data_IF_515149775972
#
_entry.id   IF_515149775972
#
_cell.length_a   1.000
_cell.length_b   1.000
_cell.length_c   1.000
_cell.angle_alpha   90.00
_cell.angle_beta   90.00
_cell.angle_gamma   90.00
#
_symmetry.space_group_name_H-M   'P 1'
#
loop_
_entity.id
_entity.type
_entity.pdbx_description
1 polymer ?
#
# COMPACT_ATOMS: atom_id res chain seq x y z
N UNK A 1 -8.81 -16.68 -19.78
CA UNK A 1 -8.56 -16.83 -18.25
C UNK A 1 -9.54 -17.81 -17.92
N UNK A 2 -8.58 -18.90 -16.63
CA UNK A 2 -9.02 -19.86 -16.21
C UNK A 2 -9.58 -19.68 -14.49
N UNK A 3 -8.83 -18.84 -13.86
CA UNK A 3 -8.34 -19.03 -12.37
C UNK A 3 -8.78 -17.22 -12.53
N UNK A 4 -9.81 -17.31 -10.93
CA UNK A 4 -10.10 -16.15 -10.77
C UNK A 4 -9.88 -15.91 -9.25
N UNK A 5 -9.60 -15.12 -8.63
CA UNK A 5 -9.63 -14.64 -7.65
C UNK A 5 -10.25 -13.48 -6.79
N UNK A 6 -10.39 -13.82 -5.83
CA UNK A 6 -11.31 -12.40 -4.64
C UNK A 6 -10.78 -12.46 -3.28
N UNK A 7 -10.95 -11.47 -2.33
CA UNK A 7 -9.75 -11.79 -1.26
C UNK A 7 -11.30 -11.11 -0.27
N UNK A 8 -11.39 -11.83 0.85
CA UNK A 8 -12.40 -11.25 2.03
C UNK A 8 -11.81 -10.89 3.38
N UNK A 9 -11.46 -9.67 3.61
CA UNK A 9 -11.20 -9.43 5.15
C UNK A 9 -11.93 -10.18 6.10
N UNK A 10 -11.41 -10.81 7.12
CA UNK A 10 -12.00 -10.97 8.55
C UNK A 10 -10.84 -11.03 9.78
N UNK A 11 -11.05 -10.81 10.76
CA UNK A 11 -10.47 -10.53 12.01
C UNK A 11 -10.07 -12.23 12.99
N UNK A 12 -9.61 -12.60 13.93
CA UNK A 12 -9.77 -13.88 14.37
C UNK A 12 -10.60 -14.20 15.66
N UNK A 13 -11.29 -12.23 15.98
CA UNK A 13 -12.82 -12.16 16.17
C UNK A 13 -14.28 -12.29 15.91
N UNK A 14 -14.02 -12.89 14.56
CA UNK A 14 -14.97 -12.82 13.46
C UNK A 14 -15.81 -12.08 12.67
N UNK A 15 -14.96 -10.85 12.86
CA UNK A 15 -15.69 -9.55 12.48
C UNK A 15 -14.91 -9.24 10.75
N UNK A 16 -15.69 -8.66 9.97
CA UNK A 16 -14.71 -8.48 8.81
C UNK A 16 -13.73 -7.69 9.14
N UNK A 17 -13.79 -6.57 9.69
CA UNK A 17 -12.37 -5.04 9.66
C UNK A 17 -12.61 -5.10 11.28
N UNK A 18 -10.84 -5.32 11.32
CA UNK A 18 -10.07 -4.52 12.94
C UNK A 18 -9.27 -3.54 13.16
N UNK A 19 -8.53 -3.70 14.07
CA UNK A 19 -7.28 -3.06 14.20
C UNK A 19 -5.48 -3.85 12.93
N UNK A 20 -4.99 -3.10 12.74
CA UNK A 20 -4.20 -3.52 11.94
C UNK A 20 -3.02 -4.60 11.99
N UNK A 21 -3.36 -4.91 13.77
CA UNK A 21 -2.49 -6.49 14.15
C UNK A 21 -3.37 -7.52 14.07
N UNK A 22 -4.69 -7.06 13.95
CA UNK A 22 -6.05 -8.22 13.89
C UNK A 22 -6.16 -8.49 12.53
N UNK A 23 -6.45 -7.31 11.18
CA UNK A 23 -6.64 -7.38 10.25
C UNK A 23 -5.89 -8.69 9.36
N UNK A 24 -7.11 -9.59 9.21
CA UNK A 24 -6.39 -10.94 7.76
C UNK A 24 -7.12 -10.63 6.93
N UNK A 25 -6.60 -11.39 5.59
CA UNK A 25 -7.28 -11.38 4.57
C UNK A 25 -7.50 -13.31 3.64
N UNK A 26 -8.20 -13.27 3.56
CA UNK A 26 -8.60 -14.85 2.63
C UNK A 26 -8.62 -14.15 0.73
N UNK A 27 -7.43 -14.88 0.53
CA UNK A 27 -7.59 -15.04 -0.62
C UNK A 27 -8.11 -16.26 -1.87
N UNK A 28 -9.59 -16.10 -2.32
CA UNK A 28 -10.36 -17.39 -2.64
C UNK A 28 -10.09 -17.31 -4.35
N UNK A 29 -9.32 -18.72 -4.53
CA UNK A 29 -8.70 -18.75 -6.42
C UNK A 29 -9.94 -20.05 -6.66
N UNK A 30 -10.70 -19.86 -7.66
CA UNK A 30 -11.83 -20.47 -7.90
C UNK A 30 -11.25 -20.78 -9.68
N UNK A 31 -11.21 -21.92 -10.05
CA UNK A 31 -10.53 -22.51 -11.26
C UNK A 31 -12.11 -23.04 -11.67
N UNK A 32 -12.72 -22.57 -13.22
CA UNK A 32 -13.61 -22.78 -13.62
C UNK A 32 -13.45 -23.85 -15.10
N UNK A 33 -14.58 -24.97 -15.38
CA UNK A 33 -13.79 -25.78 -16.19
C UNK A 33 -13.46 -25.00 -17.56
N UNK A 34 -14.05 -24.46 -18.01
CA UNK A 34 -14.02 -23.80 -19.25
C UNK A 34 -12.90 -22.21 -19.46
N UNK A 35 -11.99 -22.41 -20.08
CA UNK A 35 -11.27 -21.03 -20.45
C UNK A 35 -12.61 -19.84 -20.99
N UNK A 36 -12.74 -18.70 -20.53
CA UNK A 36 -13.14 -17.25 -20.91
C UNK A 36 -12.05 -16.88 -22.00
N UNK A 37 -12.25 -16.12 -23.31
CA UNK A 37 -13.39 -16.08 -23.33
C UNK A 37 -14.55 -17.44 -23.89
N UNK A 38 -15.68 -17.47 -23.57
CA UNK A 38 -16.35 -18.35 -23.66
C UNK A 38 -17.84 -18.11 -24.33
N UNK A 39 -18.61 -19.17 -24.92
CA UNK A 39 -19.98 -19.19 -26.03
C UNK A 39 -20.93 -18.58 -24.80
N UNK A 40 -20.72 -19.33 -23.62
CA UNK A 40 -21.83 -19.23 -22.30
C UNK A 40 -21.30 -17.60 -20.98
N UNK A 41 -22.16 -17.09 -20.85
CA UNK A 41 -21.64 -15.84 -19.88
C UNK A 41 -21.71 -16.56 -18.72
N UNK A 42 -21.72 -17.72 -18.19
CA UNK A 42 -21.51 -18.47 -16.99
C UNK A 42 -20.55 -19.62 -16.97
N UNK A 43 -19.79 -20.08 -16.16
CA UNK A 43 -18.65 -20.92 -16.19
C UNK A 43 -18.50 -21.77 -14.87
N UNK A 44 -18.98 -23.19 -14.48
CA UNK A 44 -18.87 -23.96 -13.59
C UNK A 44 -17.71 -23.59 -12.67
N UNK A 45 -17.55 -23.65 -11.42
CA UNK A 45 -16.97 -23.63 -10.88
C UNK A 45 -16.26 -25.33 -10.32
N UNK A 46 -15.20 -25.67 -10.80
CA UNK A 46 -14.70 -27.32 -10.51
C UNK A 46 -13.74 -27.36 -8.98
N UNK A 47 -12.96 -26.15 -8.80
CA UNK A 47 -12.02 -26.41 -7.93
C UNK A 47 -11.83 -24.80 -7.15
N UNK A 48 -11.68 -25.00 -5.92
CA UNK A 48 -11.31 -23.90 -5.46
C UNK A 48 -10.07 -23.99 -3.91
N UNK A 49 -8.93 -22.98 -4.39
CA UNK A 49 -7.72 -22.94 -2.97
C UNK A 49 -8.08 -21.73 -2.36
N UNK A 50 -8.23 -21.77 -1.03
CA UNK A 50 -7.75 -20.83 -0.22
C UNK A 50 -6.42 -20.13 0.21
N UNK A 51 -5.89 -19.59 0.37
CA UNK A 51 -4.58 -18.83 0.87
C UNK A 51 -4.63 -18.03 2.30
N UNK A 52 -4.44 -18.06 3.14
CA UNK A 52 -5.29 -16.81 4.37
C UNK A 52 -3.99 -16.17 4.55
N UNK A 53 -3.72 -15.10 4.54
CA UNK A 53 -2.57 -13.92 5.12
C UNK A 53 -2.72 -13.26 6.09
N UNK A 54 -1.38 -13.88 7.12
CA UNK A 54 -1.14 -13.00 8.41
C UNK A 54 -1.62 -11.43 8.46
N UNK A 55 -1.45 -10.50 9.59
CA UNK A 55 -1.78 -8.91 9.85
C UNK A 55 -0.68 -8.36 8.65
N UNK A 56 0.59 -8.89 8.89
CA UNK A 56 1.58 -7.93 8.31
C UNK A 56 2.01 -8.37 7.04
N UNK A 57 1.40 -9.61 6.46
CA UNK A 57 1.47 -10.10 5.08
C UNK A 57 0.05 -9.20 4.59
N UNK A 58 -0.73 -8.85 4.93
CA UNK A 58 -1.67 -7.61 4.39
C UNK A 58 -1.15 -6.28 4.38
N UNK A 59 -0.97 -6.22 5.46
CA UNK A 59 0.12 -4.56 5.41
C UNK A 59 1.10 -4.84 4.53
N UNK A 60 2.11 -5.56 3.93
CA UNK A 60 3.04 -5.92 2.99
C UNK A 60 2.21 -5.48 1.60
N UNK A 61 1.22 -6.67 1.46
CA UNK A 61 0.42 -6.31 -0.11
C UNK A 61 -0.29 -4.97 0.01
N UNK A 62 -1.10 -4.19 0.96
CA UNK A 62 -1.47 -3.46 1.01
C UNK A 62 -0.45 -2.03 0.16
N UNK A 63 1.45 -2.19 1.32
CA UNK A 63 2.08 -0.99 1.01
C UNK A 63 2.30 -0.95 -0.37
N UNK A 64 2.99 -2.85 -0.85
CA UNK A 64 3.34 -3.16 -1.74
C UNK A 64 2.30 -2.37 -3.45
N UNK A 65 0.96 -2.53 -2.93
CA UNK A 65 0.03 -1.82 -4.08
C UNK A 65 -0.22 -0.20 -4.13
N UNK A 66 0.15 0.64 -3.17
CA UNK A 66 0.11 1.40 -2.98
C UNK A 66 1.41 1.93 -3.76
N UNK A 67 2.37 1.49 -3.67
CA UNK A 67 3.87 1.67 -3.96
C UNK A 67 3.84 1.71 -5.71
N UNK A 68 3.11 0.60 -6.37
CA UNK A 68 2.56 0.45 -7.61
C UNK A 68 2.12 1.63 -8.39
N UNK A 69 1.08 2.31 -7.75
CA UNK A 69 -0.07 2.73 -7.85
C UNK A 69 0.42 4.07 -7.91
N UNK A 70 1.61 4.74 -6.74
CA UNK A 70 2.31 5.72 -6.52
C UNK A 70 3.27 5.61 -8.35
N UNK A 71 4.01 4.68 -8.18
CA UNK A 71 4.94 4.41 -9.17
C UNK A 71 4.74 4.60 -10.88
N UNK A 72 2.96 4.30 -10.82
CA UNK A 72 2.04 4.23 -12.26
C UNK A 72 1.86 5.34 -12.63
N UNK A 73 1.69 6.37 -11.68
CA UNK A 73 0.91 7.92 -11.47
C UNK A 73 1.93 8.77 -11.97
N UNK A 74 2.86 8.48 -11.58
CA UNK A 74 4.03 9.40 -11.54
C UNK A 74 4.93 8.93 -13.08
N UNK A 75 5.04 7.80 -13.58
CA UNK A 75 5.58 7.11 -14.75
C UNK A 75 4.70 7.48 -16.06
N UNK A 76 3.46 8.06 -15.48
CA UNK A 76 2.20 8.02 -16.48
C UNK A 76 2.76 9.31 -17.69
N UNK A 77 2.53 9.04 -18.83
CA UNK A 77 2.66 9.47 -19.88
C UNK A 77 1.42 9.83 -21.31
N UNK A 78 1.04 11.27 -21.47
CA UNK A 78 1.16 12.26 -20.86
C UNK A 78 1.13 12.46 -19.47
N UNK A 79 1.64 13.34 -19.01
CA UNK A 79 1.47 13.61 -17.40
C UNK A 79 0.35 14.18 -17.03
N UNK A 80 -0.38 13.32 -15.64
CA UNK A 80 -1.51 13.71 -15.46
C UNK A 80 -1.34 14.63 -13.97
N UNK A 81 -1.15 15.52 -13.95
CA UNK A 81 -1.07 16.59 -12.35
C UNK A 81 -2.10 15.77 -11.32
N UNK A 82 -3.51 15.79 -11.89
CA UNK A 82 -4.13 15.82 -10.78
C UNK A 82 -4.77 14.10 -10.60
N UNK A 83 -4.41 13.09 -11.43
CA UNK A 83 -4.21 11.68 -10.95
C UNK A 83 -2.80 11.65 -10.05
N UNK A 84 -2.03 12.19 -10.58
CA UNK A 84 -0.43 12.43 -9.52
C UNK A 84 -1.26 12.41 -8.19
N UNK A 85 -1.71 14.06 -7.91
CA UNK A 85 -2.33 14.60 -6.61
C UNK A 85 -2.97 13.71 -5.93
N UNK A 86 -3.95 13.20 -6.71
CA UNK A 86 -4.95 12.49 -5.77
C UNK A 86 -4.58 10.92 -5.80
N UNK A 87 -3.42 10.17 -6.24
CA UNK A 87 -2.53 9.47 -5.59
C UNK A 87 -1.61 9.54 -4.43
N UNK A 88 -1.25 10.66 -4.48
CA UNK A 88 -0.17 10.72 -3.51
C UNK A 88 -0.91 11.69 -1.79
N UNK A 89 -2.13 12.10 -2.26
CA UNK A 89 -2.88 12.38 -0.64
C UNK A 89 -3.73 11.30 -0.77
N UNK A 90 -4.19 10.57 -1.21
CA UNK A 90 -4.38 9.06 -1.09
C UNK A 90 -3.76 8.22 -0.47
N UNK A 91 -2.51 8.14 -0.70
CA UNK A 91 -1.38 6.91 -0.05
C UNK A 91 -0.67 7.78 1.16
N UNK A 92 -0.17 9.12 1.43
CA UNK A 92 0.40 9.67 3.04
C UNK A 92 -0.35 11.06 3.51
N UNK A 93 -1.48 11.16 2.90
CA UNK A 93 -2.72 12.21 3.57
C UNK A 93 -3.75 11.49 3.78
N UNK A 94 -3.63 10.51 4.01
CA UNK A 94 -4.94 9.36 4.55
C UNK A 94 -5.60 9.69 6.13
N UNK A 95 -6.28 10.63 6.14
CA UNK A 95 -7.35 11.24 7.41
C UNK A 95 -8.33 10.08 7.56
N UNK A 96 -8.52 9.12 7.40
CA UNK A 96 -9.75 7.88 7.53
C UNK A 96 -8.87 6.71 7.91
N UNK A 97 -7.84 6.33 6.96
CA UNK A 97 -7.89 5.18 7.06
C UNK A 97 -6.30 5.35 7.98
N UNK A 98 -5.64 4.61 8.59
CA UNK A 98 -4.20 4.18 9.48
C UNK A 98 -3.06 4.07 8.54
N UNK A 99 -2.53 4.83 8.22
CA UNK A 99 -0.67 5.60 7.06
C UNK A 99 0.12 4.68 7.49
N UNK A 100 0.66 4.53 6.34
CA UNK A 100 2.31 3.62 6.34
C UNK A 100 2.71 4.57 7.72
N UNK A 101 2.51 5.35 8.17
CA UNK A 101 3.64 5.17 9.32
C UNK A 101 3.51 4.15 10.77
N UNK A 102 1.79 4.46 10.68
CA UNK A 102 0.82 3.45 11.54
C UNK A 102 1.30 1.66 11.65
N UNK A 103 1.50 1.41 10.23
CA UNK A 103 1.81 0.01 9.40
C UNK A 103 3.42 -0.47 10.34
N UNK A 104 4.16 0.69 10.23
CA UNK A 104 5.49 0.55 11.10
C UNK A 104 5.47 0.33 12.84
N UNK A 105 4.96 1.04 12.83
CA UNK A 105 4.52 1.48 14.57
C UNK A 105 4.04 0.40 15.01
N UNK A 106 3.21 -0.82 14.43
CA UNK A 106 2.32 -1.40 14.87
C UNK A 106 3.20 -2.64 14.66
N UNK A 107 3.69 -3.32 13.38
CA UNK A 107 4.93 -4.53 13.13
C UNK A 107 6.25 -4.37 13.14
N UNK A 108 6.91 -3.44 13.73
CA UNK A 108 8.41 -2.99 13.51
C UNK A 108 8.68 -2.51 14.45
N UNK A 109 8.21 -1.68 15.62
CA UNK A 109 8.44 -0.89 16.67
C UNK A 109 9.28 -1.60 17.92
N UNK A 110 8.65 -3.19 18.14
CA UNK A 110 9.20 -4.22 19.43
C UNK A 110 10.58 -4.47 18.91
N UNK A 111 10.52 -4.53 17.73
CA UNK A 111 12.82 -4.46 17.29
C UNK A 111 13.84 -3.88 17.95
N UNK A 112 13.09 -2.75 17.45
CA UNK A 112 14.02 -1.30 18.83
C UNK A 112 14.02 -1.93 19.83
N UNK A 113 12.47 -1.97 21.02
CA UNK A 113 12.56 -2.01 22.33
C UNK A 113 13.56 -2.90 22.44
N UNK A 114 13.24 -4.49 21.99
CA UNK A 114 13.90 -5.45 22.46
C UNK A 114 15.13 -5.57 21.64
N UNK A 115 15.89 -4.86 20.82
CA UNK A 115 16.95 -4.84 20.59
C UNK A 115 17.03 -6.36 19.35
N UNK A 116 15.75 -6.52 19.02
CA UNK A 116 15.82 -8.21 18.21
C UNK A 116 15.93 -8.34 16.61
N UNK A 117 16.35 -9.73 16.28
CA UNK A 117 16.33 -9.75 14.68
C UNK A 117 14.59 -9.80 13.97
N UNK A 118 15.02 -8.52 13.02
CA UNK A 118 14.12 -9.15 12.30
C UNK A 118 13.38 -10.35 11.74
N UNK A 119 12.38 -10.77 11.83
CA UNK A 119 11.61 -12.00 10.69
C UNK A 119 12.08 -11.78 9.50
N UNK A 120 11.64 -13.07 8.63
CA UNK A 120 11.57 -12.37 7.67
C UNK A 120 10.35 -11.30 6.89
N UNK A 121 9.29 -11.54 7.64
CA UNK A 121 8.18 -10.45 6.70
C UNK A 121 8.55 -9.31 7.63
N UNK A 122 8.88 -9.08 8.43
CA UNK A 122 9.42 -7.94 9.09
C UNK A 122 10.67 -7.00 8.45
N UNK A 123 11.59 -8.02 8.07
CA UNK A 123 12.39 -7.38 6.84
C UNK A 123 11.87 -7.20 5.66
N UNK A 124 11.13 -8.29 5.29
CA UNK A 124 10.02 -7.68 3.97
C UNK A 124 9.09 -6.39 4.12
N UNK A 125 8.40 -6.46 4.86
CA UNK A 125 8.08 -4.91 5.26
C UNK A 125 8.83 -3.49 5.36
N UNK A 126 9.64 -3.78 6.11
CA UNK A 126 10.79 -2.98 6.01
C UNK A 126 11.57 -2.70 4.38
N UNK A 127 11.59 -3.03 3.65
CA UNK A 127 12.08 -2.95 2.56
C UNK A 127 10.89 -2.44 1.60
N UNK A 128 9.63 -3.34 2.18
CA UNK A 128 8.56 -2.62 1.51
C UNK A 128 8.14 -0.78 1.01
N UNK A 129 8.62 -0.64 2.88
CA UNK A 129 7.84 0.93 3.04
C UNK A 129 9.36 1.98 2.31
N UNK A 130 10.55 0.97 2.52
CA UNK A 130 11.74 2.16 1.68
C UNK A 130 11.55 2.35 0.49
N UNK A 131 11.21 1.00 -0.16
CA UNK A 131 10.56 1.43 -1.60
C UNK A 131 9.70 2.02 -2.11
N UNK A 132 8.23 2.41 -0.85
CA UNK A 132 7.26 3.21 -1.00
C UNK A 132 7.42 4.26 -0.62
N UNK A 133 8.73 4.75 0.18
CA UNK A 133 9.24 5.86 0.71
C UNK A 133 9.65 6.72 -1.02
N UNK A 134 10.92 5.97 -1.30
CA UNK A 134 11.53 6.22 -2.69
C UNK A 134 10.20 6.82 -3.78
N UNK A 135 9.71 6.35 -3.54
CA UNK A 135 8.18 6.44 -5.10
C UNK A 135 7.37 7.63 -4.98
N UNK A 136 6.91 7.55 -3.41
CA UNK A 136 6.37 8.46 -2.61
C UNK A 136 7.36 10.40 -3.33
N UNK A 137 8.99 10.15 -2.81
CA UNK A 137 9.94 11.33 -2.83
C UNK A 137 9.97 11.38 -4.51
N UNK A 138 9.59 10.67 -5.39
CA UNK A 138 10.07 10.55 -6.71
C UNK A 138 8.95 11.25 -7.23
N UNK A 139 7.56 10.88 -7.24
CA UNK A 139 6.42 11.36 -7.26
C UNK A 139 6.18 12.78 -6.85
N UNK A 140 6.34 13.10 -5.35
CA UNK A 140 6.51 14.60 -4.97
C UNK A 140 7.38 15.44 -6.05
N UNK A 141 8.66 15.09 -6.58
CA UNK A 141 9.39 15.61 -7.54
C UNK A 141 8.58 16.17 -8.62
N UNK A 142 8.46 15.46 -9.03
CA UNK A 142 7.55 14.55 -10.50
C UNK A 142 6.60 16.23 -10.57
N UNK A 143 5.45 15.96 -9.42
CA UNK A 143 4.72 17.00 -9.00
C UNK A 143 4.89 18.45 -8.94
N UNK A 144 5.90 18.24 -8.28
CA UNK A 144 6.33 20.24 -8.59
C UNK A 144 6.91 20.76 -9.33
N UNK A 145 7.29 20.14 -10.57
CA UNK A 145 7.91 20.20 -12.19
C UNK A 145 6.18 20.15 -12.49
N UNK A 146 4.98 19.52 -12.40
CA UNK A 146 4.03 19.67 -13.14
C UNK A 146 3.17 20.67 -12.33
N UNK A 147 3.48 21.48 -11.25
CA UNK A 147 2.65 22.87 -10.83
C UNK A 147 3.81 23.44 -11.19
N UNK A 148 3.31 24.29 -12.35
CA UNK A 148 3.95 25.37 -12.79
C UNK A 148 3.05 26.79 -12.20
N UNK A 149 3.16 27.80 -11.56
CA UNK A 149 2.35 28.92 -11.13
C UNK A 149 0.88 28.91 -11.33
N UNK A 150 0.43 28.21 -11.88
CA UNK A 150 -1.47 28.80 -11.70
C UNK A 150 -2.23 27.74 -11.21
N UNK A 151 -1.03 26.99 -10.30
CA UNK A 151 -1.77 25.85 -8.92
C UNK A 151 -1.72 26.51 -7.55
N UNK A 152 -1.29 27.64 -7.13
CA UNK A 152 -1.16 28.09 -5.84
C UNK A 152 -2.57 28.38 -5.09
N UNK A 153 -3.60 28.29 -6.11
CA UNK A 153 -4.93 28.76 -5.09
C UNK A 153 -6.04 27.12 -4.81
N UNK A 154 -5.18 26.14 -4.94
CA UNK A 154 -5.82 24.94 -4.39
C UNK A 154 -4.86 24.56 -3.15
N UNK A 155 -5.22 24.19 -1.74
CA UNK A 155 -4.51 24.21 -0.77
C UNK A 155 -3.35 22.58 -0.83
N UNK A 156 -3.48 21.83 -1.96
CA UNK A 156 -2.78 20.72 -2.28
C UNK A 156 -1.16 21.02 -1.65
N UNK A 157 -0.69 22.30 -2.20
CA UNK A 157 0.58 22.61 -1.65
C UNK A 157 0.77 22.38 -0.77
N UNK A 158 -0.08 23.30 0.41
CA UNK A 158 0.49 23.19 1.89
C UNK A 158 0.55 21.16 2.32
N UNK A 159 -0.89 20.86 1.91
CA UNK A 159 -0.31 19.29 2.34
C UNK A 159 0.41 18.44 1.65
N UNK A 160 0.89 18.82 0.40
CA UNK A 160 2.22 18.26 -0.18
C UNK A 160 3.48 18.64 0.87
N UNK A 161 3.49 19.75 1.27
CA UNK A 161 4.61 20.33 2.49
C UNK A 161 4.61 19.49 3.33
N UNK A 162 3.46 19.38 4.63
CA UNK A 162 2.88 18.65 5.36
C UNK A 162 3.19 16.87 4.81
N UNK A 163 3.19 16.28 3.96
CA UNK A 163 4.02 15.34 3.35
C UNK A 163 5.27 15.34 3.42
N UNK A 164 5.91 16.26 2.57
CA UNK A 164 7.43 16.67 2.38
C UNK A 164 7.96 16.45 3.80
N UNK A 165 7.31 17.12 4.78
CA UNK A 165 7.76 17.25 6.44
C UNK A 165 7.00 16.24 7.23
N UNK A 166 6.08 14.88 7.03
CA UNK A 166 5.81 13.65 7.53
C UNK A 166 7.00 12.71 6.61
N UNK A 167 7.34 12.79 5.45
CA UNK A 167 8.67 12.09 5.28
C UNK A 167 9.97 12.53 5.69
N UNK A 168 10.19 13.58 5.41
CA UNK A 168 11.01 14.38 6.53
C UNK A 168 11.03 14.36 7.82
N UNK A 169 10.55 14.32 8.47
CA UNK A 169 10.55 14.29 10.13
C UNK A 169 10.08 13.27 10.64
N UNK A 170 9.93 12.17 9.94
CA UNK A 170 9.68 10.73 10.42
C UNK A 170 11.60 10.40 10.97
N UNK A 171 11.29 11.01 12.00
CA UNK A 171 12.86 10.20 13.10
C UNK A 171 12.26 8.77 13.38
N UNK A 172 11.23 8.07 12.71
CA UNK A 172 10.82 6.74 13.03
C UNK A 172 11.57 5.90 10.93
N UNK A 173 12.50 7.07 10.49
CA UNK A 173 12.86 6.27 9.36
C UNK A 173 14.58 6.47 9.49
N UNK A 174 15.04 7.57 10.43
CA UNK A 174 16.24 6.97 11.03
C UNK A 174 17.10 6.05 11.57
N UNK A 175 15.88 5.22 11.63
CA UNK A 175 15.97 3.72 11.93
C UNK A 175 16.81 2.63 10.61
N UNK A 176 17.32 3.50 10.46
CA UNK A 176 18.40 2.89 8.65
C UNK A 176 19.71 3.12 9.51
N UNK A 177 19.89 3.65 10.37
CA UNK A 177 21.17 3.56 11.56
C UNK A 177 21.32 2.95 12.01
N UNK A 178 21.47 1.88 11.93
CA UNK A 178 22.54 0.63 12.75
C UNK A 178 22.76 -0.39 11.65
N UNK A 179 23.88 -0.24 11.40
CA UNK A 179 24.49 -1.19 10.10
C UNK A 179 23.70 -2.74 10.50
#
# INVERSE_FOLDING_TARGET
>A
MKRFVYATPFTPGGKAYGELCEQCKRKTILTVTTHFPYLKTRNRVVARKQIVLSPIEVAIEDIQKKTLEVAAATAQEPPDAKMLQMVLQGCIGTTVNQGPAEVAVVFLSGLREQNAQPTRLQHKLRLCLKDFQKKCLDALRRNKNLIGLDQRDYGAGEKLSEIDREIGTSHCLEWTVLN
#
